data_IF_118067873516
#
_entry.id   IF_118067873516
#
_cell.length_a   1.000
_cell.length_b   1.000
_cell.length_c   1.000
_cell.angle_alpha   90.00
_cell.angle_beta   90.00
_cell.angle_gamma   90.00
#
_symmetry.space_group_name_H-M   'P 1'
#
loop_
_entity.id
_entity.type
_entity.pdbx_description
1 polymer ?
#
# COMPACT_ATOMS: atom_id res chain seq x y z
N UNK A 1 -8.83 -10.34 4.84
CA UNK A 1 -7.57 -9.87 4.13
C UNK A 1 -6.71 -8.99 5.47
N UNK A 2 -5.62 -9.43 5.45
CA UNK A 2 -4.55 -8.40 7.03
C UNK A 2 -4.51 -7.22 6.14
N UNK A 3 -4.54 -5.86 7.43
CA UNK A 3 -4.51 -4.89 7.27
C UNK A 3 -3.40 -4.10 6.03
N UNK A 4 -3.50 -3.62 4.72
CA UNK A 4 -3.07 -2.70 4.19
C UNK A 4 -2.56 -1.28 4.92
N UNK A 5 -0.82 -1.32 5.08
CA UNK A 5 -0.51 -0.16 6.32
C UNK A 5 -0.71 0.02 7.84
N UNK A 6 -0.92 -1.82 8.14
CA UNK A 6 -0.83 -1.63 9.98
C UNK A 6 0.36 -0.79 10.36
N UNK A 7 1.18 0.39 10.40
CA UNK A 7 2.07 0.98 10.83
C UNK A 7 1.58 1.74 11.53
N UNK A 8 1.73 0.98 13.27
CA UNK A 8 1.33 1.34 14.18
C UNK A 8 1.32 2.95 14.21
N UNK A 9 0.69 4.14 14.58
CA UNK A 9 0.89 5.30 15.18
C UNK A 9 1.81 4.96 16.09
N UNK A 10 2.08 4.59 17.00
CA UNK A 10 3.43 4.59 17.53
C UNK A 10 4.79 4.18 16.86
N UNK A 11 5.04 3.65 15.93
CA UNK A 11 6.12 3.39 14.97
C UNK A 11 6.23 4.53 13.84
N UNK A 12 5.00 5.03 13.24
CA UNK A 12 4.77 6.24 12.47
C UNK A 12 5.31 7.67 13.37
N UNK A 13 4.90 7.72 14.27
CA UNK A 13 5.43 8.93 15.43
C UNK A 13 6.87 9.20 15.34
N UNK A 14 7.03 7.89 16.28
CA UNK A 14 8.50 7.96 16.21
C UNK A 14 9.39 7.65 15.18
N UNK A 15 9.30 7.31 13.68
CA UNK A 15 9.55 7.73 12.44
C UNK A 15 9.81 9.57 12.13
N UNK A 16 8.73 9.71 12.21
CA UNK A 16 8.53 11.23 12.58
C UNK A 16 9.56 12.06 13.35
N UNK A 17 9.74 11.34 14.26
CA UNK A 17 10.42 12.03 15.33
C UNK A 17 11.79 12.03 14.99
N UNK A 18 12.04 10.79 14.36
CA UNK A 18 13.74 11.14 13.83
C UNK A 18 13.52 11.84 12.82
N UNK A 19 12.97 12.19 12.12
CA UNK A 19 12.81 12.74 10.56
C UNK A 19 12.93 14.04 10.94
N UNK A 20 12.49 14.80 12.06
CA UNK A 20 12.55 16.30 12.88
C UNK A 20 14.10 16.17 13.44
N UNK A 21 13.93 15.37 14.00
CA UNK A 21 15.26 15.37 14.99
C UNK A 21 16.77 15.98 14.10
N UNK A 22 16.86 14.78 12.90
CA UNK A 22 17.83 14.99 12.62
C UNK A 22 17.61 16.18 11.44
N UNK A 23 16.84 17.03 11.15
CA UNK A 23 16.74 18.39 10.66
C UNK A 23 16.76 19.33 11.54
N UNK A 24 16.50 19.07 13.02
CA UNK A 24 17.06 19.72 13.89
C UNK A 24 18.46 19.97 14.06
N UNK A 25 19.17 18.72 14.01
CA UNK A 25 20.61 18.69 13.96
C UNK A 25 21.48 19.37 12.70
N UNK A 26 20.99 20.10 11.64
CA UNK A 26 21.24 20.50 10.29
C UNK A 26 22.01 21.44 10.77
N UNK A 27 22.08 22.89 11.60
CA UNK A 27 22.75 23.61 11.75
C UNK A 27 24.05 23.48 12.55
N UNK A 28 23.83 22.05 13.36
CA UNK A 28 25.34 21.60 13.84
C UNK A 28 25.89 20.25 13.60
N UNK A 29 25.63 20.22 11.77
CA UNK A 29 25.90 18.95 11.65
C UNK A 29 27.47 18.59 11.80
N UNK A 30 28.18 19.77 11.55
CA UNK A 30 29.81 19.74 11.58
C UNK A 30 29.91 18.32 12.84
N UNK A 31 29.30 18.99 13.86
CA UNK A 31 29.59 18.45 15.51
C UNK A 31 29.33 17.24 15.27
N UNK A 32 27.56 17.24 14.88
CA UNK A 32 27.24 15.56 15.40
C UNK A 32 27.92 14.73 14.45
N UNK A 33 28.28 14.71 13.37
CA UNK A 33 29.20 13.86 12.57
C UNK A 33 30.19 13.45 13.20
N UNK A 34 30.68 13.85 14.04
CA UNK A 34 31.90 13.67 14.83
C UNK A 34 31.99 12.53 15.47
N UNK A 35 31.04 12.39 16.33
CA UNK A 35 30.40 11.24 17.24
C UNK A 35 28.97 10.64 16.19
N UNK A 36 28.35 11.22 15.46
CA UNK A 36 27.84 10.22 14.76
C UNK A 36 27.74 10.26 13.26
N UNK A 37 28.85 9.33 13.10
CA UNK A 37 29.52 9.67 11.55
C UNK A 37 27.93 9.31 10.11
N UNK A 38 27.58 8.37 10.27
CA UNK A 38 26.10 8.32 9.88
C UNK A 38 24.87 9.55 9.56
N UNK A 39 25.10 10.73 10.25
CA UNK A 39 23.64 11.46 10.67
C UNK A 39 23.99 12.14 9.35
N UNK A 40 24.89 12.22 8.36
CA UNK A 40 24.61 13.05 7.40
C UNK A 40 23.49 12.52 6.09
N UNK A 41 23.86 10.80 5.92
CA UNK A 41 22.91 10.11 5.66
C UNK A 41 21.15 9.90 5.72
N UNK A 42 21.71 10.22 7.53
CA UNK A 42 19.93 10.26 7.93
C UNK A 42 19.48 11.26 7.26
N UNK A 43 20.16 12.60 7.80
CA UNK A 43 19.61 14.07 7.30
C UNK A 43 19.20 13.84 5.95
N UNK A 44 19.64 13.90 5.09
CA UNK A 44 19.20 13.87 3.43
C UNK A 44 18.28 12.79 3.23
N UNK A 45 17.98 11.36 3.96
CA UNK A 45 17.24 10.93 4.14
C UNK A 45 15.76 11.22 4.77
N UNK A 46 16.13 11.64 6.21
CA UNK A 46 14.96 13.01 6.57
C UNK A 46 14.41 13.91 5.78
N UNK A 47 15.25 14.66 4.57
CA UNK A 47 14.88 15.61 3.76
C UNK A 47 13.82 14.73 2.73
N UNK A 48 14.52 13.83 2.05
CA UNK A 48 13.83 12.82 1.24
C UNK A 48 12.22 12.32 1.62
N UNK A 49 12.16 11.87 2.93
CA UNK A 49 10.70 11.72 3.58
C UNK A 49 9.48 12.62 3.27
N UNK A 50 10.43 13.59 3.76
CA UNK A 50 9.07 15.08 3.09
C UNK A 50 8.72 15.36 1.93
N UNK A 51 9.83 15.22 1.09
CA UNK A 51 9.79 15.56 -0.20
C UNK A 51 9.14 14.63 -1.07
N UNK A 52 9.44 13.32 -1.05
CA UNK A 52 9.22 12.54 -1.85
C UNK A 52 8.02 10.98 -0.65
N UNK A 53 9.13 10.74 -0.06
CA UNK A 53 8.20 9.37 0.45
C UNK A 53 7.06 9.39 1.24
N UNK A 54 6.48 10.38 2.18
CA UNK A 54 5.03 10.67 2.72
C UNK A 54 4.67 10.94 1.53
N UNK A 55 4.60 11.89 1.02
CA UNK A 55 3.90 12.10 -0.14
C UNK A 55 3.38 11.48 -1.11
N UNK A 56 4.46 10.22 -1.42
CA UNK A 56 3.61 9.31 -2.44
C UNK A 56 3.22 8.19 -1.42
N UNK A 57 3.62 8.01 -0.36
CA UNK A 57 2.52 7.01 0.56
C UNK A 57 0.88 7.86 0.48
N UNK A 58 0.96 8.89 0.50
CA UNK A 58 -0.47 9.62 0.18
C UNK A 58 -1.08 9.61 -0.78
N UNK A 59 -0.27 9.73 -2.08
CA UNK A 59 -0.66 9.35 -2.93
C UNK A 59 -1.36 8.14 -3.70
N UNK A 60 -0.41 7.35 -2.71
CA UNK A 60 -1.14 5.52 -3.19
C UNK A 60 -2.37 5.40 -2.25
N UNK A 61 -2.35 5.71 -1.03
CA UNK A 61 -3.52 5.38 -0.45
C UNK A 61 -4.47 6.17 -1.17
N UNK A 62 -5.14 7.25 -1.93
CA UNK A 62 -5.38 7.73 -2.32
C UNK A 62 -5.85 6.90 -3.80
N UNK A 63 -5.35 6.36 -4.55
CA UNK A 63 -4.83 5.89 -5.44
C UNK A 63 -5.74 4.54 -4.96
N UNK A 64 -5.18 3.50 -4.02
CA UNK A 64 -6.10 2.50 -3.38
C UNK A 64 -7.78 2.88 -3.21
N UNK A 65 -8.02 3.73 -2.75
CA UNK A 65 -9.23 4.63 -2.22
C UNK A 65 -9.79 4.30 -3.53
N UNK A 66 -9.27 5.13 -4.73
CA UNK A 66 -9.79 5.37 -5.69
C UNK A 66 -10.22 3.90 -6.30
N UNK A 67 -9.34 2.70 -6.54
CA UNK A 67 -9.99 1.12 -6.91
C UNK A 67 -10.61 0.29 -6.11
N UNK A 68 -10.64 0.62 -4.56
CA UNK A 68 -11.90 0.10 -4.26
C UNK A 68 -13.32 1.00 -4.73
N UNK A 69 -12.99 2.04 -4.32
CA UNK A 69 -14.55 2.66 -5.11
C UNK A 69 -14.97 2.45 -6.86
N UNK A 70 -13.97 2.17 -7.70
CA UNK A 70 -14.53 1.58 -8.84
C UNK A 70 -14.69 0.18 -8.85
N UNK A 71 -13.82 -0.89 -8.04
CA UNK A 71 -14.29 -1.76 -8.17
C UNK A 71 -15.49 -2.63 -7.41
N UNK A 72 -15.67 -1.50 -6.04
CA UNK A 72 -17.11 -2.29 -5.70
C UNK A 72 -18.27 -1.39 -7.10
N UNK A 73 -18.04 -0.41 -7.33
CA UNK A 73 -19.34 -0.08 -8.06
C UNK A 73 -19.70 -1.23 -9.28
N UNK A 74 -18.64 -1.64 -9.73
CA UNK A 74 -18.28 -1.95 -10.74
C UNK A 74 -18.77 -3.56 -10.81
N UNK A 75 -18.48 -4.24 -9.63
CA UNK A 75 -18.89 -5.44 -9.16
C UNK A 75 -20.14 -5.67 -8.32
N UNK A 76 -20.56 -4.66 -7.37
CA UNK A 76 -21.70 -4.32 -6.97
C UNK A 76 -22.88 -4.12 -8.71
N UNK A 77 -22.50 -3.97 -9.37
CA UNK A 77 -23.78 -4.05 -10.78
C UNK A 77 -23.70 -5.10 -11.01
N UNK A 78 -22.42 -5.94 -11.29
CA UNK A 78 -22.30 -6.90 -12.08
C UNK A 78 -23.17 -8.22 -11.00
N UNK A 79 -23.11 -8.06 -9.65
CA UNK A 79 -23.73 -9.38 -8.77
C UNK A 79 -25.14 -8.91 -8.74
N UNK A 80 -25.55 -7.60 -8.63
CA UNK A 80 -27.35 -7.11 -8.83
C UNK A 80 -27.78 -7.79 -10.10
N UNK A 81 -27.41 -7.90 -11.45
CA UNK A 81 -27.49 -8.23 -12.48
C UNK A 81 -27.68 -9.55 -12.79
N UNK A 82 -26.59 -10.44 -12.01
CA UNK A 82 -26.50 -11.73 -11.77
C UNK A 82 -27.71 -12.43 -11.06
N UNK A 83 -28.06 -11.92 -9.56
CA UNK A 83 -29.07 -12.25 -9.04
C UNK A 83 -30.48 -11.71 -8.94
N UNK A 84 -30.72 -10.88 -10.17
CA UNK A 84 -32.14 -10.79 -11.21
C UNK A 84 -31.79 -11.27 -12.01
N UNK A 85 -31.39 -12.02 -12.71
CA UNK A 85 -31.23 -13.50 -13.42
C UNK A 85 -31.59 -14.75 -13.03
N UNK A 86 -30.84 -14.97 -11.43
CA UNK A 86 -31.33 -16.13 -10.93
C UNK A 86 -32.61 -16.01 -10.95
N UNK A 87 -33.12 -14.71 -9.82
CA UNK A 87 -34.69 -14.25 -9.31
C UNK A 87 -35.39 -15.07 -10.40
N UNK A 88 -35.11 -14.64 -11.78
CA UNK A 88 -36.46 -14.29 -12.81
C UNK A 88 -36.18 -15.65 -14.17
N UNK A 89 -35.10 -16.58 -13.57
CA UNK A 89 -35.23 -17.73 -14.21
C UNK A 89 -34.38 -17.71 -15.41
N UNK A 90 -33.75 -16.74 -15.51
CA UNK A 90 -33.02 -16.07 -17.15
C UNK A 90 -31.70 -16.79 -17.19
N UNK A 91 -31.59 -17.57 -18.45
CA UNK A 91 -30.08 -17.97 -18.57
C UNK A 91 -28.95 -16.13 -18.27
N UNK A 92 -27.60 -16.60 -18.61
CA UNK A 92 -26.46 -16.28 -18.85
C UNK A 92 -26.47 -15.10 -20.03
N UNK A 93 -26.90 -13.79 -20.32
CA UNK A 93 -27.25 -12.83 -21.36
C UNK A 93 -25.82 -12.47 -22.25
N UNK A 94 -25.73 -13.11 -23.09
CA UNK A 94 -24.02 -11.84 -23.80
C UNK A 94 -23.66 -10.95 -23.34
N UNK A 95 -24.82 -10.05 -22.78
CA UNK A 95 -24.58 -8.61 -22.29
C UNK A 95 -23.98 -8.62 -21.06
N UNK A 96 -24.57 -9.78 -20.08
CA UNK A 96 -23.74 -10.04 -18.97
C UNK A 96 -22.28 -10.43 -18.76
N UNK A 97 -22.19 -11.26 -20.01
CA UNK A 97 -20.67 -12.04 -20.05
C UNK A 97 -20.18 -10.25 -20.43
N UNK A 98 -20.12 -9.32 -20.90
CA UNK A 98 -19.60 -8.76 -21.43
C UNK A 98 -19.16 -7.73 -20.31
N UNK A 99 -20.22 -7.88 -19.58
CA UNK A 99 -20.26 -6.87 -18.42
C UNK A 99 -19.18 -7.35 -17.48
N UNK A 100 -19.23 -8.72 -17.25
CA UNK A 100 -18.23 -9.39 -16.54
C UNK A 100 -16.47 -9.11 -16.97
N UNK A 101 -16.57 -9.59 -17.84
CA UNK A 101 -15.51 -9.38 -18.96
C UNK A 101 -14.52 -8.03 -18.83
N UNK A 102 -15.76 -7.14 -18.54
CA UNK A 102 -15.08 -5.73 -18.96
C UNK A 102 -14.75 -5.19 -17.32
N UNK A 103 -15.32 -5.91 -16.19
CA UNK A 103 -14.76 -5.57 -14.75
C UNK A 103 -13.88 -6.56 -14.87
N UNK A 104 -13.81 -7.32 -15.17
CA UNK A 104 -12.14 -8.28 -14.49
C UNK A 104 -10.81 -7.63 -14.96
N UNK A 105 -11.24 -7.05 -16.37
CA UNK A 105 -10.07 -6.65 -17.66
C UNK A 105 -9.46 -4.84 -16.61
N UNK A 106 -10.88 -4.70 -16.18
CA UNK A 106 -10.61 -2.84 -15.65
C UNK A 106 -9.92 -3.37 -14.41
N UNK A 107 -10.16 -4.58 -13.16
CA UNK A 107 -9.71 -4.81 -12.11
C UNK A 107 -8.20 -5.06 -12.52
N UNK A 108 -8.22 -5.94 -13.48
CA UNK A 108 -6.57 -6.52 -13.77
C UNK A 108 -5.97 -4.86 -14.09
N UNK A 109 -6.17 -4.23 -14.97
CA UNK A 109 -5.56 -3.36 -15.76
C UNK A 109 -5.15 -1.67 -13.98
N UNK A 110 -6.23 -1.95 -13.16
CA UNK A 110 -5.79 -0.95 -12.32
C UNK A 110 -5.27 -1.69 -10.89
N UNK A 111 -5.31 -3.06 -11.05
CA UNK A 111 -4.73 -3.61 -10.28
C UNK A 111 -3.09 -4.13 -10.63
N UNK A 112 -2.73 -4.00 -11.56
CA UNK A 112 -1.03 -4.15 -12.23
C UNK A 112 -0.86 -2.13 -12.59
N UNK A 113 -1.56 -1.69 -12.62
CA UNK A 113 -0.75 -0.54 -12.37
C UNK A 113 -0.38 -0.13 -11.16
N UNK A 114 -1.61 -0.35 -9.84
CA UNK A 114 -1.18 0.09 -8.67
C UNK A 114 0.30 -0.87 -7.86
N UNK A 115 0.09 -1.98 -8.41
CA UNK A 115 1.51 -2.89 -8.16
C UNK A 115 2.88 -2.25 -8.62
N UNK A 116 2.85 -1.59 -9.85
CA UNK A 116 4.12 -1.20 -10.55
C UNK A 116 4.00 0.33 -9.22
N UNK A 117 3.34 1.15 -8.98
CA UNK A 117 3.20 2.07 -8.22
C UNK A 117 4.38 1.73 -6.62
N UNK A 118 3.95 0.67 -6.28
CA UNK A 118 4.22 0.27 -4.92
C UNK A 118 5.99 -0.22 -5.15
N UNK A 119 5.88 -0.15 -6.23
CA UNK A 119 7.92 -0.94 -6.59
C UNK A 119 8.87 0.06 -6.40
N UNK A 120 8.30 1.49 -6.72
CA UNK A 120 9.14 2.62 -6.37
C UNK A 120 9.06 3.09 -4.86
N UNK A 121 8.14 3.22 -4.02
CA UNK A 121 7.82 3.73 -3.16
C UNK A 121 8.42 2.57 -1.90
N UNK A 122 8.66 1.52 -2.01
CA UNK A 122 9.39 0.36 -1.22
C UNK A 122 11.02 0.30 -1.64
N UNK A 123 11.30 1.12 -2.77
CA UNK A 123 13.02 1.10 -3.27
C UNK A 123 13.72 2.34 -1.94
N UNK A 124 12.22 3.75 -2.22
CA UNK A 124 13.07 5.12 -1.31
C UNK A 124 12.85 4.32 -0.03
N UNK A 125 11.82 3.26 0.50
CA UNK A 125 11.69 2.90 2.09
C UNK A 125 13.20 2.48 2.27
N UNK A 126 13.39 1.55 1.75
CA UNK A 126 14.37 0.47 1.79
C UNK A 126 15.76 1.56 2.04
N UNK A 127 15.89 2.48 1.12
CA UNK A 127 17.20 3.55 1.09
C UNK A 127 17.20 4.68 2.41
N UNK A 128 15.74 4.59 2.94
CA UNK A 128 15.76 5.70 4.05
C UNK A 128 15.67 4.61 5.69
N UNK A 129 15.52 3.58 5.62
CA UNK A 129 15.29 2.59 6.66
C UNK A 129 17.51 1.95 6.52
N UNK A 130 18.00 1.78 5.26
CA UNK A 130 19.07 1.63 5.63
C UNK A 130 20.23 2.70 6.45
N UNK A 131 19.97 4.00 5.53
CA UNK A 131 20.73 5.31 6.70
C UNK A 131 20.02 5.16 7.64
N UNK A 132 18.74 5.25 8.23
CA UNK A 132 18.20 5.40 9.83
C UNK A 132 19.38 4.01 10.56
N UNK A 133 18.89 3.18 9.89
CA UNK A 133 20.01 1.95 10.60
C UNK A 133 21.49 1.85 10.60
N UNK A 134 22.22 2.98 9.94
CA UNK A 134 23.54 2.67 10.06
C UNK A 134 23.89 3.50 11.43
N UNK A 135 22.45 4.85 11.50
CA UNK A 135 22.97 6.12 12.43
C UNK A 135 22.26 5.14 13.97
N UNK A 136 21.45 4.65 13.67
CA UNK A 136 21.06 3.94 15.10
C UNK A 136 22.38 2.76 15.51
N UNK A 137 23.33 2.74 14.46
CA UNK A 137 24.34 1.71 15.18
C UNK A 137 25.00 2.39 15.71
N UNK A 138 25.24 3.79 15.11
CA UNK A 138 26.50 4.79 15.71
C UNK A 138 25.37 5.45 17.37
N UNK A 139 24.70 5.46 17.77
CA UNK A 139 23.76 5.40 18.55
C UNK A 139 23.73 4.50 19.72
N UNK A 140 23.59 3.23 19.14
CA UNK A 140 24.20 2.51 20.41
C UNK A 140 25.36 2.56 20.83
N UNK A 141 26.38 2.81 19.86
CA UNK A 141 27.58 2.92 20.44
C UNK A 141 27.88 3.88 21.12
N UNK A 142 27.43 5.15 21.35
CA UNK A 142 27.17 6.18 22.14
C UNK A 142 26.09 6.51 23.28
N UNK A 143 26.87 7.36 24.34
CA UNK A 143 25.87 8.04 25.61
C UNK A 143 24.95 9.21 24.64
N UNK A 144 24.80 9.64 23.65
CA UNK A 144 24.76 10.57 23.16
C UNK A 144 23.27 11.02 23.20
N UNK A 145 22.49 10.88 24.46
CA UNK A 145 21.15 11.28 24.58
C UNK A 145 19.77 11.84 23.66
N UNK A 146 20.63 13.03 22.88
CA UNK A 146 19.66 13.55 22.68
C UNK A 146 18.58 12.71 20.89
N UNK A 147 19.45 11.62 20.73
CA UNK A 147 18.96 10.74 19.66
C UNK A 147 18.36 9.84 20.00
N UNK A 148 17.27 8.76 19.47
CA UNK A 148 16.89 7.46 20.20
C UNK A 148 16.91 6.54 19.11
N UNK A 149 16.90 5.18 18.99
CA UNK A 149 17.27 4.08 18.13
C UNK A 149 15.87 4.08 17.77
N UNK A 150 15.14 4.05 16.16
CA UNK A 150 13.97 3.54 15.63
C UNK A 150 14.04 1.70 15.13
N UNK A 151 15.31 1.67 14.95
CA UNK A 151 14.82 0.39 14.40
C UNK A 151 13.95 -0.90 13.80
N UNK A 152 13.29 -0.96 15.33
CA UNK A 152 12.03 -2.06 15.79
C UNK A 152 10.84 -0.60 14.57
N UNK A 153 10.34 0.20 14.63
CA UNK A 153 9.85 1.00 13.79
C UNK A 153 10.07 0.98 12.53
N UNK A 154 11.41 1.47 12.10
CA UNK A 154 12.19 0.58 10.48
C UNK A 154 12.04 -0.60 10.14
N UNK A 155 11.59 -1.33 10.98
CA UNK A 155 11.00 -3.09 10.53
C UNK A 155 10.17 -3.05 10.26
N UNK A 156 9.32 -2.50 11.04
CA UNK A 156 7.53 -2.34 10.87
C UNK A 156 7.53 -1.77 9.53
N UNK A 157 7.64 -0.63 9.41
CA UNK A 157 8.05 -0.19 8.25
C UNK A 157 8.20 -0.76 6.72
N UNK A 158 9.47 -1.44 7.17
CA UNK A 158 9.64 -2.54 6.11
C UNK A 158 9.26 -3.42 5.67
N UNK A 159 8.77 -4.54 6.76
CA UNK A 159 7.69 -4.96 6.03
C UNK A 159 6.19 -4.94 6.24
N UNK A 160 5.74 -3.63 6.73
CA UNK A 160 4.07 -3.64 6.01
C UNK A 160 4.45 -2.82 4.70
N UNK A 161 5.66 -2.27 3.90
CA UNK A 161 5.68 -1.86 2.45
C UNK A 161 6.27 -2.90 1.48
N UNK A 162 6.92 -4.07 2.12
CA UNK A 162 7.63 -5.60 1.61
C UNK A 162 5.99 -6.24 1.09
N UNK A 163 4.81 -5.90 1.99
CA UNK A 163 3.51 -7.09 2.66
C UNK A 163 2.74 -6.14 1.43
N UNK A 164 2.62 -5.35 0.84
CA UNK A 164 1.65 -4.94 0.11
C UNK A 164 2.10 -5.21 -0.81
N UNK A 165 3.67 -4.61 -1.43
CA UNK A 165 4.40 -5.11 -2.75
C UNK A 165 3.85 -6.39 -3.42
N UNK A 166 4.43 -7.55 -2.20
CA UNK A 166 4.36 -8.98 -2.51
C UNK A 166 2.71 -9.18 -2.74
N UNK A 167 1.53 -8.63 -1.76
CA UNK A 167 0.42 -8.89 -1.94
C UNK A 167 -0.29 -8.15 -3.34
N UNK A 168 -0.20 -7.13 -3.41
CA UNK A 168 -0.62 -6.44 -5.09
C UNK A 168 0.07 -7.16 -6.34
N UNK A 169 1.21 -7.71 -6.18
CA UNK A 169 1.70 -8.45 -7.35
C UNK A 169 1.00 -9.97 -7.34
N UNK A 170 0.76 -10.78 -6.48
CA UNK A 170 0.55 -11.87 -6.30
C UNK A 170 -1.21 -11.53 -7.01
N UNK A 171 -1.96 -10.59 -6.28
CA UNK A 171 -3.09 -10.04 -7.25
C UNK A 171 -3.04 -9.89 -8.39
N UNK A 172 -2.34 -9.02 -8.97
CA UNK A 172 -1.83 -8.96 -10.76
C UNK A 172 -1.62 -9.94 -11.28
N UNK A 173 -0.89 -10.88 -10.95
CA UNK A 173 -0.72 -12.50 -11.44
C UNK A 173 -1.80 -13.13 -11.32
N UNK A 174 -2.25 -13.40 -10.16
CA UNK A 174 -3.62 -14.20 -10.30
C UNK A 174 -5.05 -13.49 -11.25
N UNK A 175 -5.11 -12.14 -11.82
CA UNK A 175 -6.12 -11.55 -12.32
C UNK A 175 -5.42 -12.05 -13.68
N UNK A 176 -4.42 -11.91 -14.30
CA UNK A 176 -3.72 -11.86 -15.44
C UNK A 176 -4.32 -13.11 -15.90
N UNK A 177 -4.31 -14.00 -15.00
CA UNK A 177 -4.46 -15.98 -15.60
C UNK A 177 -5.75 -15.66 -15.96
N UNK A 178 -6.99 -14.80 -15.17
CA UNK A 178 -8.20 -14.81 -15.12
C UNK A 178 -8.65 -13.73 -16.67
N UNK A 179 -7.87 -12.56 -16.86
CA UNK A 179 -8.40 -11.32 -17.72
C UNK A 179 -7.57 -11.62 -19.03
N UNK A 180 -6.48 -12.53 -19.11
CA UNK A 180 -6.27 -12.60 -20.23
C UNK A 180 -5.43 -14.44 -21.33
N UNK A 181 -5.84 -15.27 -20.51
CA UNK A 181 -5.64 -16.69 -20.53
C UNK A 181 -6.22 -17.35 -21.00
N UNK A 182 -8.00 -16.94 -21.26
CA UNK A 182 -8.98 -17.65 -22.14
C UNK A 182 -9.96 -16.66 -22.16
N UNK A 183 -10.86 -17.37 -22.84
CA UNK A 183 -12.49 -16.34 -22.75
C UNK A 183 -13.03 -17.69 -21.47
N UNK A 184 -12.53 -16.69 -20.34
CA UNK A 184 -13.88 -17.20 -19.15
C UNK A 184 -14.89 -17.11 -19.51
N UNK A 185 -15.50 -18.36 -19.65
CA UNK A 185 -17.07 -18.38 -19.81
C UNK A 185 -17.90 -17.93 -18.56
N UNK A 186 -18.21 -16.68 -18.38
CA UNK A 186 -18.91 -16.18 -16.69
C UNK A 186 -20.42 -16.96 -17.01
N UNK A 187 -20.43 -17.30 -16.74
CA UNK A 187 -21.66 -18.12 -16.24
C UNK A 187 -21.98 -18.38 -14.74
N UNK A 188 -23.41 -17.91 -14.98
CA UNK A 188 -24.19 -17.53 -13.30
C UNK A 188 -23.94 -17.88 -12.34
N UNK A 189 -23.08 -19.79 -11.97
CA UNK A 189 -22.97 -20.04 -11.02
C UNK A 189 -21.28 -20.11 -10.74
N UNK A 190 -20.55 -19.60 -11.96
CA UNK A 190 -19.48 -18.87 -11.67
C UNK A 190 -19.13 -17.67 -11.19
N UNK A 191 -20.02 -16.62 -11.42
CA UNK A 191 -20.11 -15.40 -10.81
C UNK A 191 -20.77 -15.48 -9.58
N UNK A 192 -21.62 -16.06 -9.19
CA UNK A 192 -22.38 -16.39 -7.60
C UNK A 192 -21.29 -17.13 -7.12
N UNK A 193 -20.21 -17.88 -7.38
CA UNK A 193 -19.19 -18.70 -6.67
C UNK A 193 -18.06 -17.64 -5.96
N UNK A 194 -17.98 -16.80 -6.93
CA UNK A 194 -16.88 -15.15 -6.51
C UNK A 194 -17.03 -14.45 -5.17
N UNK A 195 -17.92 -14.57 -4.50
CA UNK A 195 -18.33 -14.19 -3.23
C UNK A 195 -18.04 -12.79 -3.26
N UNK A 196 -19.03 -11.99 -4.12
CA UNK A 196 -18.78 -11.06 -4.79
C UNK A 196 -19.21 -9.88 -3.30
N UNK A 197 -19.81 -10.14 -2.36
CA UNK A 197 -20.01 -9.79 -1.19
C UNK A 197 -18.74 -9.20 -0.04
N UNK A 198 -18.02 -10.77 -0.24
CA UNK A 198 -16.78 -10.93 0.73
C UNK A 198 -15.52 -9.67 0.37
N UNK A 199 -15.69 -10.00 -1.56
CA UNK A 199 -14.49 -8.78 -2.39
C UNK A 199 -14.63 -7.16 -1.77
N UNK A 200 -16.58 -7.25 -1.89
CA UNK A 200 -16.91 -5.75 -1.28
C UNK A 200 -16.55 -5.10 -0.13
N UNK A 201 -16.43 -6.04 1.32
CA UNK A 201 -16.23 -6.01 1.85
C UNK A 201 -14.70 -5.24 2.55
N UNK A 202 -13.96 -6.16 1.42
CA UNK A 202 -12.40 -6.01 1.83
C UNK A 202 -11.92 -4.85 1.14
N UNK A 203 -13.13 -4.08 -0.20
CA UNK A 203 -12.75 -3.14 -0.46
C UNK A 203 -13.14 -1.74 0.88
N UNK A 204 -14.47 -2.08 1.28
CA UNK A 204 -14.31 -1.31 2.11
C UNK A 204 -13.39 -0.81 3.61
N UNK A 205 -13.17 -2.25 3.50
CA UNK A 205 -12.15 -2.39 4.65
C UNK A 205 -10.22 -1.46 4.24
N UNK A 206 -10.17 -1.43 3.45
CA UNK A 206 -9.53 -0.83 2.59
C UNK A 206 -9.31 0.67 2.21
N UNK A 207 -10.84 1.56 2.16
CA UNK A 207 -10.88 2.44 2.23
C UNK A 207 -10.79 3.13 3.62
N UNK A 208 -10.95 2.30 4.05
CA UNK A 208 -11.45 2.93 6.26
C UNK A 208 -10.29 3.11 6.46
N UNK A 209 -8.91 1.64 5.83
CA UNK A 209 -7.53 1.95 6.30
C UNK A 209 -6.77 3.09 6.03
N UNK A 210 -6.83 3.14 4.08
CA UNK A 210 -6.63 3.92 3.81
C UNK A 210 -6.83 5.91 4.38
N UNK A 211 -8.12 5.67 4.46
CA UNK A 211 -9.11 7.30 5.12
C UNK A 211 -7.93 7.20 6.76
N UNK A 212 -8.03 6.85 7.56
CA UNK A 212 -7.13 6.74 9.03
C UNK A 212 -6.03 7.21 8.69
N UNK A 213 -5.58 6.30 7.51
CA UNK A 213 -3.75 6.76 7.33
C UNK A 213 -3.67 8.05 6.96
N UNK A 214 -4.63 8.68 6.27
CA UNK A 214 -4.37 10.01 5.70
C UNK A 214 -4.88 11.02 6.62
N UNK A 215 -6.02 10.70 7.38
CA UNK A 215 -5.77 11.40 9.09
C UNK A 215 -5.00 11.82 10.45
N UNK A 216 -4.26 10.39 10.14
CA UNK A 216 -3.53 10.12 10.99
C UNK A 216 -1.85 11.14 10.59
N UNK A 217 -2.04 12.04 9.46
CA UNK A 217 -0.39 12.09 8.84
C UNK A 217 -0.23 13.80 9.21
#
# INVERSE_FOLDING_TARGET
MGALFTIPKTDMDAIKARVKTCKQGEAIEDVIKQHLPHFPDALAAAYLWDTDIAPQMKAQCNLLMGYASKARADFSALDNTVQQLIKDKQDMTPAVQQQATVAIAALYGSTQALSASFINIVNQIVAFNKANQSLDIDIAGTEFGFMKEITASLAVLDHATGSIRGAWSALADDLEALATTSPVDFTIPLIAGLNISVAIAAWDQLQTECDAFLKSQ
#
